data_IF_662218480863
#
_entry.id   IF_662218480863
#
_cell.length_a   1.000
_cell.length_b   1.000
_cell.length_c   1.000
_cell.angle_alpha   90.00
_cell.angle_beta   90.00
_cell.angle_gamma   90.00
#
_symmetry.space_group_name_H-M   'P 1'
#
loop_
_entity.id
_entity.type
_entity.pdbx_description
1 polymer ?
#
# COMPACT_ATOMS: atom_id res chain seq x y z
N UNK A 1 10.30 -11.77 11.94
CA UNK A 1 9.99 -13.16 12.28
C UNK A 1 8.92 -13.74 13.12
N UNK A 2 9.61 -13.96 14.76
CA UNK A 2 8.43 -14.04 15.25
C UNK A 2 6.94 -13.41 15.37
N UNK A 3 6.38 -12.32 14.34
CA UNK A 3 5.10 -11.98 14.64
C UNK A 3 4.71 -12.68 13.27
N UNK A 4 5.40 -12.99 12.34
CA UNK A 4 4.88 -13.69 11.23
C UNK A 4 4.85 -15.44 11.44
N UNK A 5 5.18 -15.68 12.15
CA UNK A 5 5.22 -16.80 12.36
C UNK A 5 3.90 -17.00 14.01
N UNK A 6 3.65 -16.51 14.36
CA UNK A 6 2.44 -16.00 15.57
C UNK A 6 1.39 -15.90 15.00
N UNK A 7 1.24 -15.35 14.04
CA UNK A 7 0.02 -15.12 12.92
C UNK A 7 -0.43 -16.07 12.33
N UNK A 8 -0.03 -17.45 12.34
CA UNK A 8 -0.48 -18.77 11.55
C UNK A 8 -1.68 -19.39 12.50
N UNK A 9 -2.77 -19.48 12.15
CA UNK A 9 -4.11 -19.83 12.83
C UNK A 9 -3.77 -21.43 12.42
N UNK A 10 -3.85 -22.12 11.67
CA UNK A 10 -3.84 -23.25 11.10
C UNK A 10 -2.52 -24.01 10.38
N UNK A 11 -1.87 -23.27 9.92
CA UNK A 11 -1.17 -23.71 8.70
C UNK A 11 0.05 -22.52 8.62
N UNK A 12 1.78 -23.28 9.19
CA UNK A 12 2.83 -21.89 8.35
C UNK A 12 3.38 -22.62 7.25
N UNK A 13 3.81 -22.00 6.43
CA UNK A 13 4.65 -22.76 5.16
C UNK A 13 5.72 -21.26 5.30
N UNK A 14 6.94 -22.21 5.74
CA UNK A 14 8.35 -21.59 5.50
C UNK A 14 9.01 -21.96 4.55
N UNK A 15 9.78 -21.01 3.49
CA UNK A 15 10.37 -21.13 2.39
C UNK A 15 11.91 -20.43 1.96
N UNK A 16 12.81 -20.66 1.40
CA UNK A 16 13.60 -20.15 0.86
C UNK A 16 14.21 -20.42 -0.55
N UNK A 17 15.39 -19.87 -0.94
CA UNK A 17 15.69 -19.48 -2.12
C UNK A 17 17.45 -19.72 -1.84
N UNK A 18 18.07 -20.42 -2.93
CA UNK A 18 19.49 -19.92 -3.34
C UNK A 18 19.82 -18.96 -4.25
N UNK A 19 18.73 -18.81 -4.99
CA UNK A 19 19.20 -17.50 -5.84
C UNK A 19 17.72 -16.48 -5.75
N UNK A 20 18.50 -15.00 -6.07
CA UNK A 20 17.45 -13.67 -5.73
C UNK A 20 17.44 -13.29 -7.97
N UNK A 21 16.09 -12.96 -8.03
CA UNK A 21 15.74 -12.72 -9.48
C UNK A 21 16.50 -11.85 -9.92
N UNK A 22 17.75 -10.79 -9.54
CA UNK A 22 17.99 -10.01 -9.78
C UNK A 22 19.69 -9.82 -9.71
N UNK A 23 20.01 -10.95 -9.23
CA UNK A 23 21.34 -10.88 -8.42
C UNK A 23 22.38 -12.36 -9.10
N UNK A 24 23.74 -12.26 -9.46
CA UNK A 24 24.55 -13.24 -9.36
C UNK A 24 24.94 -13.71 -7.92
N UNK A 25 24.90 -13.20 -6.63
CA UNK A 25 25.30 -13.78 -5.79
C UNK A 25 24.34 -14.73 -5.19
N UNK A 26 24.77 -15.73 -4.26
CA UNK A 26 23.76 -16.73 -3.56
C UNK A 26 23.52 -16.49 -2.46
N UNK A 27 22.58 -16.46 -1.92
CA UNK A 27 21.43 -16.13 -0.72
C UNK A 27 21.62 -17.25 0.48
N UNK A 28 21.25 -18.38 -0.01
CA UNK A 28 21.24 -19.06 1.19
C UNK A 28 20.01 -19.24 1.80
N UNK A 29 19.35 -20.33 2.51
CA UNK A 29 18.43 -20.45 3.08
C UNK A 29 18.83 -19.39 4.91
N UNK A 30 17.71 -18.31 4.97
CA UNK A 30 18.29 -18.07 6.48
C UNK A 30 18.71 -18.71 7.17
N UNK A 31 19.28 -18.17 8.60
CA UNK A 31 19.37 -19.26 9.69
C UNK A 31 18.04 -19.88 10.88
N UNK A 32 17.19 -18.66 10.38
CA UNK A 32 15.80 -19.21 10.83
C UNK A 32 15.25 -19.90 10.25
N UNK A 33 15.40 -20.38 8.81
CA UNK A 33 14.96 -21.13 8.33
C UNK A 33 15.54 -22.94 8.72
N UNK A 34 16.92 -22.68 8.81
CA UNK A 34 17.67 -23.86 9.35
C UNK A 34 17.14 -24.24 10.72
N UNK A 35 16.92 -23.04 11.64
CA UNK A 35 16.47 -23.45 13.31
C UNK A 35 15.11 -24.18 13.42
N UNK A 36 14.44 -23.50 12.06
CA UNK A 36 13.04 -24.31 12.28
C UNK A 36 13.16 -26.06 11.49
N UNK A 37 14.16 -25.94 11.16
CA UNK A 37 14.28 -27.35 10.10
C UNK A 37 15.09 -28.25 11.30
N UNK A 38 16.00 -27.63 12.01
CA UNK A 38 16.96 -28.29 13.04
C UNK A 38 16.05 -28.73 13.70
N UNK A 39 15.25 -27.95 14.27
CA UNK A 39 13.92 -28.43 15.51
C UNK A 39 13.18 -29.34 15.16
N UNK A 40 13.10 -29.78 14.48
CA UNK A 40 12.74 -31.12 14.37
C UNK A 40 10.94 -31.19 13.58
N UNK A 41 10.42 -29.54 14.53
CA UNK A 41 8.69 -29.71 14.60
C UNK A 41 8.18 -29.04 13.10
N UNK A 42 8.94 -29.33 12.09
CA UNK A 42 8.40 -29.03 10.97
C UNK A 42 8.55 -29.94 9.94
N UNK A 43 7.09 -30.52 9.09
CA UNK A 43 7.41 -31.25 8.00
C UNK A 43 8.40 -30.77 6.56
N UNK A 44 9.35 -30.72 6.84
CA UNK A 44 10.11 -30.56 4.78
C UNK A 44 9.78 -30.91 4.25
N UNK A 45 9.23 -30.26 3.27
CA UNK A 45 8.58 -30.94 1.91
C UNK A 45 9.90 -30.94 0.81
N UNK A 46 10.85 -30.44 1.08
CA UNK A 46 11.28 -30.13 0.04
C UNK A 46 12.48 -29.16 0.21
N UNK A 47 14.12 -29.81 0.17
CA UNK A 47 15.65 -29.32 0.91
C UNK A 47 16.29 -29.08 -0.41
N UNK A 48 16.58 -27.97 -1.07
CA UNK A 48 17.50 -28.22 -2.50
C UNK A 48 18.94 -28.07 -1.72
N UNK A 49 19.86 -28.94 -2.34
CA UNK A 49 21.35 -28.81 -2.19
C UNK A 49 21.95 -27.37 -2.33
N UNK A 50 22.69 -27.15 -1.38
CA UNK A 50 23.60 -26.22 -2.13
C UNK A 50 24.24 -25.95 -2.85
N UNK A 51 24.13 -25.37 -4.40
CA UNK A 51 24.92 -24.97 -5.22
C UNK A 51 26.32 -25.18 -5.48
N UNK A 52 26.75 -25.69 -6.56
CA UNK A 52 28.53 -25.37 -6.34
C UNK A 52 29.01 -24.34 -6.44
N UNK A 53 29.87 -23.81 -5.83
CA UNK A 53 31.00 -22.03 -6.00
C UNK A 53 30.54 -21.38 -6.83
N UNK A 54 30.96 -22.32 -7.95
CA UNK A 54 30.72 -21.56 -9.50
C UNK A 54 30.11 -21.53 -10.62
N UNK A 55 28.26 -22.42 -9.37
CA UNK A 55 27.45 -22.25 -10.32
C UNK A 55 26.77 -21.09 -10.55
N UNK A 56 26.27 -20.62 -11.85
CA UNK A 56 25.70 -19.61 -12.12
C UNK A 56 23.90 -19.69 -11.76
N UNK A 57 23.31 -18.31 -11.91
CA UNK A 57 21.93 -18.31 -11.19
C UNK A 57 21.41 -18.71 -12.31
N UNK A 58 20.42 -19.83 -12.36
CA UNK A 58 19.72 -20.47 -13.35
C UNK A 58 18.44 -18.97 -13.73
N UNK A 59 17.95 -18.00 -12.86
CA UNK A 59 16.80 -17.71 -12.98
C UNK A 59 17.41 -16.15 -13.85
N UNK A 60 19.01 -16.19 -14.20
CA UNK A 60 19.67 -15.23 -15.31
C UNK A 60 19.81 -15.81 -16.41
N UNK A 61 19.17 -17.09 -16.61
CA UNK A 61 19.44 -17.67 -18.16
C UNK A 61 18.46 -17.15 -18.52
N UNK A 62 18.40 -16.90 -20.24
CA UNK A 62 17.26 -16.35 -21.19
C UNK A 62 16.15 -17.32 -20.72
N UNK A 63 14.56 -16.84 -20.73
CA UNK A 63 14.05 -17.87 -20.36
C UNK A 63 13.62 -17.63 -22.20
N UNK A 64 13.33 -18.99 -22.69
CA UNK A 64 12.61 -19.44 -24.15
C UNK A 64 11.21 -18.83 -23.86
N UNK A 65 10.92 -17.90 -25.01
CA UNK A 65 9.87 -17.32 -25.52
C UNK A 65 8.74 -18.55 -25.69
N UNK A 66 7.99 -18.50 -25.09
CA UNK A 66 6.78 -19.01 -25.37
C UNK A 66 5.31 -18.50 -25.46
N UNK A 67 4.68 -18.75 -26.58
CA UNK A 67 3.62 -18.62 -27.07
C UNK A 67 2.53 -18.62 -25.66
N UNK A 68 1.46 -17.44 -25.62
CA UNK A 68 0.76 -17.42 -25.19
C UNK A 68 -0.51 -16.82 -25.26
N UNK A 69 -2.02 -17.60 -25.91
CA UNK A 69 -2.37 -18.22 -24.50
C UNK A 69 -1.74 -19.99 -25.08
N UNK A 70 -0.86 -20.36 -23.70
CA UNK A 70 -1.15 -22.17 -24.19
C UNK A 70 -2.12 -22.42 -24.32
N UNK A 71 -2.75 -22.98 -25.96
CA UNK A 71 -3.88 -23.53 -26.12
C UNK A 71 -3.41 -25.43 -25.60
N UNK A 72 -4.15 -25.18 -24.59
CA UNK A 72 -4.13 -26.66 -23.89
C UNK A 72 -5.48 -27.39 -24.69
N UNK A 73 -5.08 -27.39 -25.86
CA UNK A 73 -6.20 -28.17 -26.58
C UNK A 73 -6.14 -30.13 -25.98
N UNK A 74 -7.15 -30.30 -24.68
CA UNK A 74 -7.19 -31.63 -24.16
C UNK A 74 -9.04 -31.74 -24.48
N UNK A 75 -9.18 -33.02 -24.23
CA UNK A 75 -11.26 -33.59 -24.44
C UNK A 75 -11.91 -32.56 -23.71
N UNK A 76 -11.39 -31.52 -23.20
CA UNK A 76 -11.88 -30.76 -21.73
C UNK A 76 -12.40 -29.58 -22.74
N UNK A 77 -11.33 -29.02 -23.42
CA UNK A 77 -11.88 -28.29 -24.51
C UNK A 77 -12.53 -28.02 -25.35
N UNK A 78 -12.34 -29.06 -26.16
CA UNK A 78 -12.98 -29.90 -27.12
C UNK A 78 -15.09 -30.14 -27.04
N UNK A 79 -14.72 -30.68 -25.49
CA UNK A 79 -16.20 -30.70 -25.09
C UNK A 79 -16.87 -29.48 -24.59
N UNK A 80 -16.44 -28.53 -24.78
CA UNK A 80 -16.67 -27.35 -23.89
C UNK A 80 -16.90 -26.65 -25.30
N UNK A 81 -16.55 -26.73 -26.35
CA UNK A 81 -16.23 -26.25 -27.69
C UNK A 81 -17.56 -26.81 -28.36
N UNK A 82 -17.72 -28.10 -28.50
CA UNK A 82 -18.96 -28.73 -28.40
C UNK A 82 -19.82 -28.55 -27.97
N UNK A 83 -20.22 -28.13 -26.42
CA UNK A 83 -21.20 -27.42 -25.86
C UNK A 83 -21.41 -25.93 -26.23
N UNK A 84 -21.28 -25.40 -25.93
CA UNK A 84 -20.97 -23.72 -26.74
C UNK A 84 -21.72 -23.70 -28.08
N UNK A 85 -21.07 -24.73 -29.23
CA UNK A 85 -22.16 -25.17 -30.83
C UNK A 85 -23.23 -25.25 -30.34
N UNK A 86 -24.18 -26.25 -29.80
CA UNK A 86 -25.02 -26.88 -28.94
C UNK A 86 -26.05 -25.68 -28.52
N UNK A 87 -25.12 -25.03 -27.47
CA UNK A 87 -26.21 -23.56 -27.25
C UNK A 87 -26.09 -22.40 -27.77
N UNK A 88 -25.57 -22.22 -28.84
CA UNK A 88 -25.55 -21.34 -29.91
C UNK A 88 -26.39 -21.33 -31.12
N UNK A 89 -26.16 -22.82 -31.28
CA UNK A 89 -27.60 -23.56 -32.04
C UNK A 89 -29.34 -23.28 -31.44
N UNK A 90 -29.04 -23.80 -30.53
CA UNK A 90 -29.94 -23.23 -29.22
C UNK A 90 -30.87 -22.25 -29.33
N UNK A 91 -29.91 -20.93 -29.04
CA UNK A 91 -30.16 -19.70 -29.30
C UNK A 91 -30.58 -19.04 -30.90
N UNK A 92 -30.17 -19.89 -31.82
CA UNK A 92 -30.69 -19.80 -33.07
C UNK A 92 -32.05 -19.72 -33.59
N UNK A 93 -32.82 -20.97 -32.32
CA UNK A 93 -33.83 -21.61 -32.74
C UNK A 93 -34.73 -20.61 -32.31
N UNK A 94 -36.27 -20.23 -32.86
CA UNK A 94 -37.02 -19.83 -31.74
C UNK A 94 -37.59 -20.93 -30.19
N UNK A 95 -37.34 -20.31 -28.93
CA UNK A 95 -37.81 -21.24 -28.12
C UNK A 95 -38.83 -22.12 -28.37
N UNK A 96 -39.01 -23.45 -28.01
CA UNK A 96 -40.02 -24.41 -27.93
C UNK A 96 -41.19 -23.31 -26.67
N UNK A 97 -42.32 -23.28 -27.01
CA UNK A 97 -43.60 -23.02 -26.66
C UNK A 97 -43.07 -23.70 -24.70
N UNK A 98 -43.24 -23.26 -23.49
CA UNK A 98 -43.78 -23.79 -22.41
C UNK A 98 -44.50 -24.93 -22.66
N UNK A 99 -44.16 -25.73 -21.43
CA UNK A 99 -44.97 -26.93 -21.73
C UNK A 99 -46.55 -27.04 -20.81
N UNK A 100 -47.51 -27.08 -21.38
CA UNK A 100 -48.67 -26.18 -20.40
C UNK A 100 -48.52 -27.27 -18.93
N UNK A 101 -47.95 -28.50 -19.19
CA UNK A 101 -47.94 -29.35 -17.64
C UNK A 101 -46.49 -29.24 -17.29
N UNK A 102 -45.72 -28.01 -16.90
CA UNK A 102 -44.71 -28.12 -16.30
C UNK A 102 -45.07 -28.55 -14.71
N UNK A 103 -44.40 -29.48 -13.75
CA UNK A 103 -44.62 -29.62 -12.38
C UNK A 103 -44.22 -28.34 -11.68
N UNK A 104 -45.30 -28.00 -11.06
CA UNK A 104 -45.02 -27.03 -10.00
C UNK A 104 -43.46 -27.13 -9.39
N UNK A 105 -42.80 -27.52 -9.58
CA UNK A 105 -41.43 -27.41 -8.91
C UNK A 105 -40.39 -27.51 -10.04
N UNK A 106 -40.86 -27.49 -11.25
CA UNK A 106 -39.93 -27.43 -12.55
C UNK A 106 -40.27 -26.20 -12.59
N UNK A 107 -41.40 -25.47 -12.21
CA UNK A 107 -41.33 -24.47 -12.66
C UNK A 107 -40.75 -23.27 -11.78
N UNK A 108 -40.97 -23.41 -10.73
CA UNK A 108 -40.08 -22.60 -9.47
C UNK A 108 -38.93 -22.87 -9.57
N UNK A 109 -38.08 -23.85 -10.00
CA UNK A 109 -36.93 -24.41 -10.28
C UNK A 109 -36.05 -23.27 -11.47
N UNK A 110 -37.19 -23.49 -12.78
CA UNK A 110 -36.89 -22.81 -13.46
C UNK A 110 -37.13 -20.88 -13.48
N UNK A 111 -37.61 -20.17 -13.23
CA UNK A 111 -37.97 -19.21 -11.93
C UNK A 111 -36.74 -18.76 -11.37
N UNK A 112 -36.23 -19.58 -10.76
CA UNK A 112 -35.17 -19.24 -9.66
C UNK A 112 -33.51 -18.97 -10.68
N UNK A 113 -33.91 -19.92 -11.75
CA UNK A 113 -33.11 -19.96 -12.88
C UNK A 113 -32.74 -18.92 -13.51
N UNK A 114 -33.81 -18.61 -14.32
CA UNK A 114 -33.53 -17.11 -14.92
C UNK A 114 -33.64 -15.85 -13.75
N UNK A 115 -34.05 -16.03 -12.60
CA UNK A 115 -33.74 -14.48 -11.55
C UNK A 115 -32.09 -15.18 -11.31
N UNK A 116 -31.37 -16.40 -11.33
CA UNK A 116 -29.90 -15.96 -11.28
C UNK A 116 -29.10 -15.92 -12.63
N UNK A 117 -29.78 -16.30 -13.51
CA UNK A 117 -28.79 -15.88 -14.72
C UNK A 117 -29.50 -14.47 -15.54
N UNK A 118 -30.47 -13.71 -15.18
CA UNK A 118 -30.45 -12.40 -15.17
C UNK A 118 -29.93 -11.56 -13.83
N UNK A 119 -29.51 -11.86 -12.58
CA UNK A 119 -28.34 -11.37 -11.84
C UNK A 119 -27.13 -10.97 -12.25
N UNK A 120 -26.65 -12.33 -13.01
CA UNK A 120 -25.18 -12.87 -13.67
C UNK A 120 -25.11 -12.07 -14.99
N UNK A 121 -25.91 -11.81 -15.98
CA UNK A 121 -26.10 -11.31 -17.51
C UNK A 121 -25.80 -9.70 -16.45
N UNK A 122 -26.70 -9.14 -16.02
CA UNK A 122 -26.66 -7.86 -15.06
C UNK A 122 -25.22 -7.60 -14.49
N UNK A 123 -24.47 -8.52 -14.26
CA UNK A 123 -23.34 -8.54 -13.42
C UNK A 123 -22.60 -8.11 -14.34
N UNK A 124 -22.37 -9.05 -15.55
CA UNK A 124 -21.29 -9.03 -16.40
C UNK A 124 -21.23 -8.03 -17.87
N UNK A 125 -22.81 -7.13 -18.09
CA UNK A 125 -23.22 -5.76 -18.43
C UNK A 125 -22.11 -5.06 -17.54
N UNK A 126 -22.19 -4.94 -15.94
CA UNK A 126 -21.91 -3.84 -15.19
C UNK A 126 -20.14 -4.04 -15.58
N UNK A 127 -19.48 -5.32 -15.84
CA UNK A 127 -17.93 -5.43 -15.70
C UNK A 127 -17.79 -5.18 -17.12
N UNK A 128 -18.27 -5.44 -18.32
CA UNK A 128 -18.47 -4.64 -19.78
C UNK A 128 -18.69 -3.61 -20.07
N UNK A 129 -19.21 -2.76 -19.17
CA UNK A 129 -19.78 -1.04 -19.44
C UNK A 129 -18.45 -0.46 -19.05
N UNK A 130 -18.31 0.80 -19.72
CA UNK A 130 -17.54 1.71 -19.52
C UNK A 130 -18.07 2.54 -18.28
N UNK A 131 -18.66 1.99 -17.49
CA UNK A 131 -19.68 2.71 -16.28
C UNK A 131 -18.15 2.76 -14.97
N UNK A 132 -17.82 3.42 -14.49
CA UNK A 132 -16.92 3.38 -14.24
C UNK A 132 -17.26 3.31 -12.50
N UNK A 133 -16.65 1.40 -12.01
CA UNK A 133 -16.90 0.83 -10.88
C UNK A 133 -16.44 1.89 -9.86
N UNK A 134 -17.64 2.21 -8.67
CA UNK A 134 -17.64 2.90 -7.99
C UNK A 134 -16.98 2.18 -6.55
N UNK A 135 -15.85 2.45 -5.89
CA UNK A 135 -15.02 1.66 -5.06
C UNK A 135 -15.82 2.90 -3.31
N UNK A 136 -16.54 2.38 -2.72
CA UNK A 136 -16.71 3.11 -1.68
C UNK A 136 -15.09 3.23 -0.89
N UNK A 137 -14.98 4.52 -0.13
CA UNK A 137 -14.33 4.47 0.80
C UNK A 137 -14.22 4.04 2.31
N UNK A 138 -13.10 3.48 2.80
CA UNK A 138 -12.88 3.09 3.96
C UNK A 138 -13.80 4.50 5.21
N UNK A 139 -14.74 3.90 6.18
CA UNK A 139 -14.59 5.30 7.07
C UNK A 139 -13.62 5.86 7.99
N UNK A 140 -12.32 5.00 7.59
CA UNK A 140 -11.43 5.91 7.96
C UNK A 140 -10.27 5.90 7.18
N UNK A 141 -9.67 6.88 6.74
CA UNK A 141 -8.67 7.12 6.08
C UNK A 141 -7.08 7.16 6.73
N UNK A 142 -6.36 7.09 5.77
CA UNK A 142 -5.07 7.68 6.52
C UNK A 142 -4.62 9.11 5.13
N UNK A 143 -3.62 9.72 6.28
CA UNK A 143 -3.21 10.88 5.24
C UNK A 143 -3.06 10.44 4.18
N UNK A 144 -2.31 9.28 4.17
CA UNK A 144 -1.48 8.53 2.87
C UNK A 144 -2.46 8.32 1.87
N UNK A 145 -3.72 8.19 2.37
CA UNK A 145 -4.96 7.40 1.24
C UNK A 145 -5.53 8.92 0.89
N UNK A 146 -5.34 9.56 1.60
CA UNK A 146 -5.52 11.18 1.36
C UNK A 146 -4.67 12.24 -0.11
N UNK A 147 -3.46 11.43 0.38
CA UNK A 147 -2.13 12.01 -0.89
C UNK A 147 -2.40 11.20 -2.03
N UNK A 148 -2.77 9.94 -1.80
CA UNK A 148 -3.39 8.92 -2.97
C UNK A 148 -4.44 9.36 -3.95
N UNK A 149 -5.27 9.87 -3.10
CA UNK A 149 -7.10 10.19 -3.45
C UNK A 149 -6.44 12.03 -4.42
N UNK A 150 -5.81 12.37 -4.17
CA UNK A 150 -5.42 13.60 -4.56
C UNK A 150 -4.55 13.77 -6.10
N UNK A 151 -3.74 12.87 -5.79
CA UNK A 151 -2.49 12.39 -6.97
C UNK A 151 -3.16 11.19 -7.90
N UNK A 152 -3.99 10.17 -7.98
CA UNK A 152 -4.89 9.25 -8.17
C UNK A 152 -5.84 8.68 -7.90
N UNK A 153 -6.97 9.15 -8.34
CA UNK A 153 -8.27 8.50 -7.65
C UNK A 153 -8.48 6.98 -7.88
N UNK A 154 -8.33 7.18 -9.14
CA UNK A 154 -8.45 5.13 -10.01
C UNK A 154 -7.29 4.28 -9.74
N UNK A 155 -6.12 4.90 -9.07
CA UNK A 155 -5.16 3.89 -8.47
C UNK A 155 -5.63 3.74 -6.97
N UNK A 156 -5.93 4.54 -6.40
CA UNK A 156 -6.31 4.31 -4.93
C UNK A 156 -7.53 3.88 -4.83
N UNK A 157 -8.39 3.65 -5.69
CA UNK A 157 -9.85 2.44 -5.85
C UNK A 157 -9.68 1.21 -6.34
N UNK A 158 -8.18 1.48 -7.28
CA UNK A 158 -8.18 -0.34 -7.67
C UNK A 158 -6.92 -0.75 -6.19
N UNK A 159 -6.36 0.29 -5.26
CA UNK A 159 -5.75 -0.76 -4.04
C UNK A 159 -7.05 -1.21 -3.26
N UNK A 160 -7.73 0.10 -2.95
CA UNK A 160 -8.78 -0.44 -2.06
C UNK A 160 -9.39 -1.46 -2.41
N UNK A 161 -9.84 -1.92 -3.42
CA UNK A 161 -10.54 -2.76 -4.28
C UNK A 161 -9.77 -4.28 -3.89
N UNK A 162 -8.59 -4.10 -4.62
CA UNK A 162 -7.44 -5.00 -4.22
C UNK A 162 -6.15 -4.85 -3.96
N UNK A 163 -6.06 -4.83 -2.53
CA UNK A 163 -4.98 -4.26 -1.78
C UNK A 163 -3.76 -5.60 -2.12
N UNK A 164 -2.84 -5.45 -2.93
CA UNK A 164 -1.55 -5.70 -3.07
C UNK A 164 -0.55 -5.58 -2.54
N UNK A 165 0.23 -6.40 -1.52
CA UNK A 165 1.17 -6.60 -1.23
C UNK A 165 2.56 -5.93 -1.60
N UNK A 166 3.06 -4.87 -1.69
CA UNK A 166 4.23 -4.07 -1.95
C UNK A 166 5.32 -4.34 -1.25
N UNK A 167 6.42 -4.82 -1.87
CA UNK A 167 7.76 -5.38 -1.05
C UNK A 167 8.49 -3.73 -0.45
N UNK A 168 8.52 -3.57 0.78
CA UNK A 168 9.29 -2.28 1.30
C UNK A 168 10.53 -1.75 0.40
N UNK A 169 10.30 -0.77 -0.53
CA UNK A 169 11.54 0.07 -1.08
C UNK A 169 12.48 0.40 -0.07
N UNK A 170 13.58 0.38 -0.81
CA UNK A 170 15.00 0.86 0.02
C UNK A 170 14.79 2.29 0.50
N UNK A 171 14.33 3.16 -0.47
CA UNK A 171 13.49 4.73 -0.13
C UNK A 171 13.26 4.70 1.23
N UNK A 172 12.25 3.90 1.40
CA UNK A 172 11.13 3.77 2.48
C UNK A 172 11.97 3.27 3.93
N UNK A 173 12.69 2.56 3.70
CA UNK A 173 13.59 1.86 4.91
C UNK A 173 14.90 3.00 5.73
N UNK A 174 15.18 3.64 4.52
CA UNK A 174 16.09 4.76 4.18
C UNK A 174 15.29 6.07 5.30
N UNK A 175 14.23 6.28 4.58
CA UNK A 175 13.27 7.32 5.84
C UNK A 175 12.93 6.94 6.99
N UNK A 176 12.71 5.51 7.06
CA UNK A 176 12.24 5.42 8.54
C UNK A 176 13.31 5.33 9.49
N UNK A 177 14.46 5.02 9.01
CA UNK A 177 16.14 5.11 10.18
C UNK A 177 15.73 6.50 10.03
N UNK A 178 15.74 7.53 9.29
CA UNK A 178 16.18 8.79 9.82
C UNK A 178 15.08 9.52 10.67
N UNK A 179 13.73 8.84 10.17
CA UNK A 179 12.36 9.15 11.34
C UNK A 179 12.99 8.76 13.01
N UNK A 180 13.31 7.38 12.80
CA UNK A 180 14.29 7.18 14.01
C UNK A 180 15.16 7.42 14.88
N UNK A 181 16.15 8.30 13.95
CA UNK A 181 17.11 8.86 14.36
C UNK A 181 16.63 10.50 14.50
N UNK A 182 15.78 11.09 14.07
CA UNK A 182 15.52 12.58 15.02
C UNK A 182 14.43 12.54 16.42
N UNK A 183 13.74 11.29 16.34
CA UNK A 183 13.08 10.78 17.25
C UNK A 183 13.68 10.42 18.24
N UNK A 184 14.80 9.06 18.38
CA UNK A 184 15.96 9.53 19.63
C UNK A 184 16.49 11.28 19.72
N UNK A 185 17.03 11.48 18.37
CA UNK A 185 17.89 12.72 19.31
C UNK A 185 17.08 13.80 19.94
N UNK A 186 15.39 14.11 19.65
CA UNK A 186 14.37 14.54 20.61
C UNK A 186 14.19 13.89 21.82
N UNK A 187 14.81 12.79 22.26
CA UNK A 187 14.10 12.56 23.32
C UNK A 187 13.33 11.92 23.88
N UNK A 188 12.45 11.14 23.04
CA UNK A 188 11.30 10.44 22.96
C UNK A 188 11.80 8.89 22.49
N UNK A 189 11.87 8.69 23.96
CA UNK A 189 12.33 6.91 23.61
C UNK A 189 10.90 6.08 23.42
N UNK A 190 11.02 5.30 22.49
CA UNK A 190 10.14 4.06 22.25
C UNK A 190 10.79 3.19 23.15
N UNK A 191 9.41 2.70 24.05
CA UNK A 191 9.73 2.10 25.31
C UNK A 191 10.08 0.43 24.36
N UNK A 192 9.88 0.36 22.96
CA UNK A 192 10.30 -0.84 22.12
C UNK A 192 11.08 -1.08 21.12
N UNK A 193 12.69 -1.01 21.46
CA UNK A 193 13.26 -0.86 20.12
C UNK A 193 13.04 -2.17 19.77
N UNK A 194 12.44 -1.93 18.26
CA UNK A 194 12.16 -2.79 17.40
C UNK A 194 13.65 -3.32 16.50
N UNK A 195 14.03 -2.38 16.31
CA UNK A 195 15.56 -2.77 15.48
C UNK A 195 16.35 -3.53 16.79
N UNK A 196 16.19 -3.98 17.99
CA UNK A 196 17.04 -5.19 18.74
C UNK A 196 16.65 -6.61 18.22
N UNK A 197 15.88 -6.51 17.53
CA UNK A 197 15.05 -8.06 16.90
C UNK A 197 15.34 -8.46 15.45
N UNK A 198 16.17 -7.57 14.77
CA UNK A 198 16.54 -7.55 13.77
C UNK A 198 17.82 -7.19 13.46
N UNK A 199 18.59 -8.06 13.05
CA UNK A 199 20.29 -8.07 13.02
C UNK A 199 20.40 -6.84 12.15
N UNK A 200 21.87 -6.59 11.81
CA UNK A 200 21.82 -5.77 10.56
C UNK A 200 21.90 -6.56 9.45
N UNK A 201 21.09 -5.69 8.18
CA UNK A 201 21.10 -6.89 7.04
C UNK A 201 22.57 -6.39 6.03
N UNK A 202 22.91 -7.21 5.68
CA UNK A 202 24.33 -7.60 4.81
C UNK A 202 24.33 -6.23 3.49
N UNK A 203 23.32 -5.61 3.24
CA UNK A 203 22.76 -4.76 2.09
C UNK A 203 23.18 -3.28 3.03
N UNK A 204 23.17 -3.09 4.52
CA UNK A 204 23.30 -1.98 5.64
C UNK A 204 24.54 -1.01 5.03
N UNK A 205 25.66 -1.29 4.24
CA UNK A 205 27.30 -0.61 4.15
C UNK A 205 26.23 0.68 3.57
N UNK A 206 26.00 0.20 2.13
CA UNK A 206 25.51 1.31 1.18
C UNK A 206 23.95 2.20 1.66
N UNK A 207 23.47 1.62 2.93
CA UNK A 207 22.06 2.73 3.36
C UNK A 207 22.82 2.84 4.36
N UNK A 208 23.98 2.95 5.45
CA UNK A 208 24.51 3.93 6.33
C UNK A 208 25.30 4.84 5.63
N UNK A 209 25.95 4.91 4.65
CA UNK A 209 26.32 6.22 3.84
C UNK A 209 25.42 7.02 3.73
N UNK A 210 24.49 6.46 2.99
CA UNK A 210 23.40 7.69 3.12
C UNK A 210 22.66 8.26 3.84
N UNK A 211 22.88 7.45 4.58
CA UNK A 211 22.05 7.94 6.09
C UNK A 211 22.69 9.15 6.93
N UNK A 212 23.66 8.82 7.30
CA UNK A 212 25.07 9.41 7.89
C UNK A 212 25.07 11.22 6.97
N UNK A 213 24.64 10.94 5.78
CA UNK A 213 24.70 12.10 4.95
C UNK A 213 23.44 12.91 5.20
N UNK A 214 22.45 12.58 5.29
CA UNK A 214 21.11 12.66 5.71
C UNK A 214 21.29 13.63 7.19
N UNK A 215 21.95 13.08 8.26
CA UNK A 215 22.03 13.13 9.35
C UNK A 215 22.84 14.58 9.29
N UNK A 216 23.95 14.49 8.69
CA UNK A 216 25.07 15.61 8.61
C UNK A 216 24.39 17.04 8.28
N UNK A 217 23.64 16.79 7.27
CA UNK A 217 22.58 17.69 6.34
C UNK A 217 21.93 18.31 7.81
N UNK A 218 20.78 17.51 8.34
CA UNK A 218 19.92 18.43 9.19
C UNK A 218 20.47 18.69 10.40
N UNK A 219 21.57 18.59 10.71
CA UNK A 219 22.79 19.15 11.70
C UNK A 219 23.15 20.42 11.55
N UNK A 220 22.77 20.37 9.84
CA UNK A 220 23.48 21.88 9.53
C UNK A 220 22.53 22.78 9.23
N UNK A 221 21.05 22.27 9.25
CA UNK A 221 19.76 23.17 8.85
C UNK A 221 19.35 24.03 10.05
N UNK A 222 18.53 24.72 9.54
CA UNK A 222 17.90 25.70 10.73
C UNK A 222 17.14 25.09 11.29
N UNK A 223 16.87 23.70 11.20
CA UNK A 223 15.88 23.24 12.25
C UNK A 223 16.51 22.29 12.97
N UNK A 224 17.38 22.21 12.99
CA UNK A 224 18.69 21.17 14.60
C UNK A 224 18.69 22.34 15.09
N UNK A 225 19.08 23.95 15.33
CA UNK A 225 18.85 24.50 16.22
C UNK A 225 17.54 24.41 16.89
N UNK A 226 16.64 24.39 16.40
CA UNK A 226 15.28 24.42 16.97
C UNK A 226 14.82 22.95 17.86
N UNK A 227 14.10 23.47 18.76
CA UNK A 227 13.88 22.34 19.75
C UNK A 227 12.09 22.32 19.59
N UNK A 228 11.86 20.60 18.94
CA UNK A 228 10.80 20.63 18.95
C UNK A 228 9.31 20.31 20.01
N UNK A 229 8.68 21.13 20.14
CA UNK A 229 7.34 21.33 21.84
C UNK A 229 7.15 19.50 21.66
N UNK A 230 6.45 18.71 20.22
CA UNK A 230 6.36 17.60 20.39
C UNK A 230 6.87 16.87 18.79
N UNK A 231 6.80 15.88 18.82
CA UNK A 231 7.41 14.57 17.79
C UNK A 231 6.31 13.37 17.78
N UNK A 232 5.73 12.87 16.10
CA UNK A 232 5.95 11.56 15.73
C UNK A 232 4.39 11.86 16.89
N UNK A 233 3.56 12.89 16.80
CA UNK A 233 2.36 13.23 17.34
C UNK A 233 1.38 12.42 16.64
N UNK A 234 0.69 11.08 17.14
CA UNK A 234 -0.34 10.24 16.29
C UNK A 234 -1.82 11.43 16.52
N UNK A 235 -2.55 11.55 15.60
CA UNK A 235 -3.91 11.69 15.67
C UNK A 235 -4.88 11.47 15.44
N UNK A 236 -6.05 11.45 15.48
CA UNK A 236 -7.55 11.43 14.14
C UNK A 236 -7.91 12.27 14.40
N UNK A 237 -8.58 13.39 13.32
CA UNK A 237 -9.81 14.14 13.18
C UNK A 237 -10.43 13.75 11.98
N UNK A 238 -11.74 14.31 12.62
CA UNK A 238 -12.57 14.31 11.00
C UNK A 238 -12.81 15.68 10.03
N UNK A 239 -12.89 14.86 8.84
CA UNK A 239 -12.77 15.94 7.73
C UNK A 239 -13.62 15.26 7.22
N UNK A 240 -14.73 16.57 7.02
CA UNK A 240 -15.82 16.20 6.30
C UNK A 240 -16.97 15.07 7.24
N UNK A 241 -17.12 13.69 6.62
CA UNK A 241 -17.73 12.63 7.35
C UNK A 241 -17.05 11.56 7.69
N UNK A 242 -15.64 11.84 7.20
CA UNK A 242 -14.84 10.72 7.31
C UNK A 242 -13.64 10.75 8.52
N UNK A 243 -13.39 10.19 9.24
CA UNK A 243 -11.89 10.27 10.20
C UNK A 243 -10.73 10.12 9.88
N UNK A 244 -9.98 10.92 9.61
CA UNK A 244 -8.68 10.88 8.82
C UNK A 244 -7.56 10.68 10.32
N UNK A 245 -6.82 9.66 9.73
CA UNK A 245 -5.44 9.63 11.21
C UNK A 245 -4.39 9.56 10.31
N UNK A 246 -3.28 9.59 11.16
CA UNK A 246 -2.20 10.31 10.50
C UNK A 246 -1.08 10.44 12.14
N UNK A 247 0.37 10.77 11.87
CA UNK A 247 1.55 11.41 12.69
C UNK A 247 1.93 12.40 11.95
N UNK A 248 2.00 13.32 12.96
CA UNK A 248 2.94 14.56 12.90
C UNK A 248 4.35 14.21 12.98
N UNK A 249 5.25 14.24 12.12
CA UNK A 249 6.61 13.91 12.31
C UNK A 249 7.11 15.02 13.57
N UNK A 250 7.06 16.45 13.06
CA UNK A 250 7.50 17.64 14.52
C UNK A 250 7.07 18.64 14.53
N UNK A 251 6.55 19.12 15.55
CA UNK A 251 5.69 20.16 15.88
C UNK A 251 6.50 21.33 16.93
N UNK A 252 6.49 22.71 16.52
CA UNK A 252 7.82 23.76 16.91
C UNK A 252 6.66 25.08 17.38
N UNK A 253 6.92 25.46 18.17
CA UNK A 253 6.11 26.31 19.24
C UNK A 253 6.30 27.92 19.05
N UNK A 254 7.52 27.37 18.50
CA UNK A 254 8.58 29.26 18.41
C UNK A 254 8.45 29.94 16.95
N UNK A 255 7.01 29.53 16.22
CA UNK A 255 6.71 30.03 15.05
C UNK A 255 7.37 31.35 15.03
N UNK A 256 7.91 31.66 13.89
CA UNK A 256 7.42 33.77 13.50
C UNK A 256 6.58 34.49 13.68
N UNK A 257 6.32 35.28 14.61
CA UNK A 257 4.72 35.98 14.69
C UNK A 257 4.24 35.19 15.82
N UNK A 258 4.51 34.53 16.20
CA UNK A 258 3.83 33.47 17.44
C UNK A 258 3.35 32.08 17.21
N UNK A 259 2.50 31.61 17.40
CA UNK A 259 2.13 29.88 17.27
C UNK A 259 2.97 28.50 16.62
N UNK A 260 2.38 27.77 15.80
CA UNK A 260 3.28 26.72 15.69
C UNK A 260 3.38 26.59 13.94
N UNK A 261 5.01 25.25 14.24
CA UNK A 261 5.42 25.27 12.80
C UNK A 261 4.79 23.55 12.91
N UNK A 262 4.15 22.87 12.02
CA UNK A 262 4.59 21.64 11.81
C UNK A 262 5.41 21.33 10.57
N UNK A 263 6.36 20.50 11.14
CA UNK A 263 7.23 20.51 10.14
C UNK A 263 7.08 18.72 9.75
N UNK A 264 7.27 18.09 8.41
CA UNK A 264 7.09 16.81 8.00
C UNK A 264 8.53 16.57 7.38
N UNK A 265 9.48 15.51 7.89
CA UNK A 265 10.84 15.65 7.16
C UNK A 265 10.74 14.47 5.81
N UNK A 266 11.34 14.88 4.98
CA UNK A 266 11.16 14.47 3.87
C UNK A 266 12.80 13.84 3.24
N UNK A 267 13.27 12.13 3.08
CA UNK A 267 14.47 12.41 2.71
C UNK A 267 14.25 11.96 1.19
N UNK A 268 13.34 12.31 0.95
CA UNK A 268 13.54 12.29 -1.12
C UNK A 268 13.74 13.42 -1.77
N UNK A 269 12.92 13.42 -2.92
CA UNK A 269 13.22 14.54 -3.62
C UNK A 269 11.58 15.71 -3.32
N UNK A 270 11.85 16.91 -3.67
CA UNK A 270 10.84 17.92 -3.59
C UNK A 270 10.27 17.40 -5.27
N UNK A 271 8.53 17.66 -4.93
CA UNK A 271 8.09 17.89 -6.11
C UNK A 271 8.09 18.63 -7.30
N UNK A 272 7.98 17.76 -8.41
CA UNK A 272 8.90 18.29 -9.69
C UNK A 272 7.61 19.01 -10.11
N UNK A 273 6.41 18.27 -10.40
CA UNK A 273 5.21 18.77 -11.22
C UNK A 273 4.14 19.87 -10.09
N UNK A 274 3.18 20.17 -10.72
CA UNK A 274 2.04 20.88 -9.84
C UNK A 274 1.00 19.90 -9.23
N UNK A 275 0.39 18.56 -9.85
CA UNK A 275 0.30 17.81 -9.64
C UNK A 275 0.68 16.96 -8.52
N UNK A 276 1.72 17.04 -8.01
CA UNK A 276 2.86 16.32 -7.18
C UNK A 276 2.73 17.12 -5.86
N UNK A 277 3.08 18.65 -6.49
CA UNK A 277 2.44 19.67 -5.10
C UNK A 277 1.47 19.68 -4.56
N UNK A 278 0.15 19.73 -5.26
CA UNK A 278 -1.07 19.69 -4.81
C UNK A 278 -1.26 18.35 -3.79
N UNK A 279 -0.79 17.28 -4.36
CA UNK A 279 -0.98 15.81 -3.78
C UNK A 279 -0.36 15.80 -2.08
N UNK A 280 0.97 16.67 -2.13
CA UNK A 280 1.52 16.63 -1.33
C UNK A 280 1.29 18.16 0.24
N UNK A 281 0.17 18.73 -0.64
CA UNK A 281 -0.01 20.14 0.41
C UNK A 281 -1.56 19.26 0.93
N UNK A 282 -2.29 18.41 0.18
CA UNK A 282 -2.73 17.64 1.48
C UNK A 282 -2.60 17.08 2.30
N UNK A 283 -1.28 16.32 2.53
CA UNK A 283 -0.70 16.18 3.83
C UNK A 283 -0.21 17.09 4.63
N UNK A 284 0.17 18.68 4.30
CA UNK A 284 0.15 19.05 5.18
C UNK A 284 -1.35 20.05 5.46
N UNK A 285 -2.31 20.26 4.90
CA UNK A 285 -3.47 20.75 5.36
C UNK A 285 -4.15 20.01 6.08
N UNK A 286 -3.60 18.66 6.31
CA UNK A 286 -4.25 18.04 7.14
C UNK A 286 -3.72 17.61 8.64
N UNK A 287 -2.75 17.82 8.29
CA UNK A 287 -1.66 17.78 9.72
C UNK A 287 -1.87 19.29 10.38
N UNK A 288 -1.30 20.65 9.61
CA UNK A 288 -2.22 21.45 10.07
C UNK A 288 -3.75 22.35 10.96
N UNK A 289 -4.37 21.09 10.32
CA UNK A 289 -5.93 20.92 11.24
C UNK A 289 -5.94 20.34 11.99
N UNK A 290 -4.98 19.30 11.97
CA UNK A 290 -4.98 18.15 13.64
C UNK A 290 -4.38 18.73 14.39
N UNK A 291 -3.88 19.70 13.97
CA UNK A 291 -2.39 20.22 15.01
C UNK A 291 -3.48 21.43 15.75
N UNK A 292 -3.91 22.20 14.84
CA UNK A 292 -5.05 22.91 15.82
C UNK A 292 -5.85 22.84 16.15
N UNK A 293 -6.61 21.48 16.07
CA UNK A 293 -7.44 20.76 17.03
C UNK A 293 -7.39 20.42 18.00
N UNK A 294 -5.65 19.84 18.25
CA UNK A 294 -5.22 18.98 19.27
C UNK A 294 -4.52 19.99 20.31
N UNK A 295 -3.92 21.26 19.82
CA UNK A 295 -3.66 22.12 20.97
C UNK A 295 -4.65 23.41 20.94
N UNK A 296 -5.86 23.11 20.69
CA UNK A 296 -7.16 24.19 20.62
C UNK A 296 -7.27 25.47 20.25
N UNK A 297 -6.28 25.91 18.98
CA UNK A 297 -5.88 26.91 18.54
C UNK A 297 -6.52 27.20 17.19
N UNK A 298 -6.28 28.55 16.31
CA UNK A 298 -7.12 29.46 15.20
C UNK A 298 -6.47 28.29 14.52
N UNK A 299 -6.54 27.76 13.05
CA UNK A 299 -5.83 27.31 11.87
C UNK A 299 -4.67 27.99 11.76
N UNK A 300 -5.04 29.44 11.44
CA UNK A 300 -4.02 30.47 11.30
C UNK A 300 -2.83 30.77 11.94
N UNK A 301 -3.13 30.31 13.22
CA UNK A 301 -1.70 30.26 14.20
C UNK A 301 -0.90 29.19 13.72
N UNK A 302 -1.30 28.12 12.91
CA UNK A 302 -0.42 26.86 12.03
C UNK A 302 0.29 26.63 10.86
N UNK A 303 0.89 26.83 10.60
CA UNK A 303 2.00 26.81 9.42
C UNK A 303 2.22 25.70 9.77
N UNK A 304 2.75 25.00 8.08
CA UNK A 304 2.83 23.86 7.35
C UNK A 304 4.12 23.76 6.83
N UNK A 305 5.15 23.01 6.98
CA UNK A 305 6.37 22.70 6.08
C UNK A 305 7.06 21.43 5.82
N UNK A 306 7.63 21.14 4.61
CA UNK A 306 8.25 19.99 3.85
C UNK A 306 9.58 20.53 4.21
N UNK A 307 10.55 19.97 4.89
CA UNK A 307 12.12 19.43 5.38
C UNK A 307 12.68 18.36 4.40
N UNK A 308 12.68 18.95 2.88
CA UNK A 308 13.62 17.85 2.24
C UNK A 308 15.16 17.83 2.23
N UNK A 309 15.35 16.98 3.58
CA UNK A 309 16.84 16.77 4.01
C UNK A 309 17.85 16.45 2.89
N UNK A 310 17.56 16.01 2.27
CA UNK A 310 18.58 15.52 0.95
C UNK A 310 19.25 16.78 0.38
N UNK A 311 18.16 18.13 0.54
CA UNK A 311 18.36 19.20 -0.76
C UNK A 311 18.83 20.12 0.34
N UNK A 312 18.40 20.20 1.33
CA UNK A 312 18.18 21.20 2.57
C UNK A 312 17.37 22.43 2.04
N UNK A 313 16.45 21.76 2.03
CA UNK A 313 15.28 22.67 1.19
C UNK A 313 13.69 22.87 1.87
N UNK A 314 13.38 24.20 2.99
CA UNK A 314 12.01 24.25 3.47
C UNK A 314 10.90 24.19 2.37
N UNK A 315 10.10 23.41 2.48
CA UNK A 315 9.29 24.22 1.38
C UNK A 315 7.68 24.35 2.05
N UNK A 316 7.40 25.88 2.10
CA UNK A 316 6.10 26.13 2.86
C UNK A 316 4.52 26.24 1.49
N UNK A 317 4.02 25.75 1.61
CA UNK A 317 3.01 26.01 0.10
C UNK A 317 2.46 27.15 1.08
N UNK A 318 2.24 28.51 0.15
CA UNK A 318 1.16 29.07 -0.25
C UNK A 318 -0.31 28.77 0.32
N UNK A 319 -0.81 27.88 -0.91
CA UNK A 319 -2.44 27.64 -0.38
C UNK A 319 -2.77 25.97 -0.27
N UNK A 320 -2.70 25.99 1.13
CA UNK A 320 -2.83 24.62 1.86
C UNK A 320 -5.17 24.98 1.48
N UNK A 321 -4.89 23.54 1.08
CA UNK A 321 -6.50 23.35 1.23
C UNK A 321 -6.99 23.97 3.12
N UNK A 322 -8.29 24.16 2.65
CA UNK A 322 -9.31 24.24 4.02
C UNK A 322 -9.70 23.10 4.41
N UNK A 323 -10.68 22.92 5.62
CA UNK A 323 -11.54 22.00 6.20
C UNK A 323 -12.73 21.79 4.94
N UNK A 324 -12.98 22.48 4.50
CA UNK A 324 -13.98 22.50 3.19
C UNK A 324 -13.70 21.97 2.06
N UNK A 325 -12.17 22.24 1.86
CA UNK A 325 -11.38 21.83 0.28
C UNK A 325 -11.16 20.77 0.63
N UNK A 326 -10.48 20.29 1.71
CA UNK A 326 -10.58 18.32 1.80
C UNK A 326 -11.29 17.65 2.05
N UNK A 327 -12.99 18.42 3.04
CA UNK A 327 -13.83 17.27 2.48
C UNK A 327 -14.28 17.22 1.10
N UNK A 328 -14.32 18.46 0.38
CA UNK A 328 -14.36 18.38 -0.81
C UNK A 328 -13.99 17.38 -1.62
N UNK A 329 -12.32 17.24 -1.39
CA UNK A 329 -11.95 16.16 -2.18
C UNK A 329 -12.23 14.76 -1.82
N UNK A 330 -12.83 14.87 -0.51
CA UNK A 330 -13.20 13.76 0.12
C UNK A 330 -14.84 13.22 -0.86
N UNK A 331 -15.15 14.11 -1.06
CA UNK A 331 -16.66 13.97 -1.00
C UNK A 331 -16.77 13.74 -2.98
N UNK A 332 -15.52 13.98 -3.76
CA UNK A 332 -15.62 13.74 -5.30
C UNK A 332 -15.64 12.26 -5.56
N UNK A 333 -15.99 11.47 -4.83
CA UNK A 333 -16.02 10.19 -4.78
C UNK A 333 -17.58 9.48 -4.36
N UNK A 334 -18.14 9.50 -5.08
CA UNK A 334 -20.03 8.97 -4.61
C UNK A 334 -19.62 8.17 -3.54
N UNK A 335 -20.68 8.51 -2.64
CA UNK A 335 -20.87 7.57 -1.35
C UNK A 335 -21.75 6.38 -2.28
N UNK A 336 -22.16 5.32 -1.59
CA UNK A 336 -22.86 4.41 -1.46
C UNK A 336 -23.82 4.77 -0.78
N UNK A 337 -24.95 4.96 -1.61
CA UNK A 337 -26.43 5.25 -0.93
C UNK A 337 -27.03 3.66 -0.18
#
# INVERSE_FOLDING_TARGET
MYVAATRAAFWLGCSGYWWGEGGSSRLGPSPFLEEVRKSGVARVATWAAEPEPDAENPLLAAVEAADWPVTRAGRRYEAVREAAALVQEALAKPAPPAPEEMAIRDRELAEAWERDAGLLLAERAQRRGDGATQVPLPARLSVSSLVALARDPAELARQVRRPMPRPPASQARRGTAFHQWLEQRYGQQLLIDDNALFGPDPDDDAADGDLAALRSRFERSEWAERWPQAVEVPFETLVGDRLVRGRIDAVFADAPGGGYDVVDWKTGRPPGSEAERLAVSVQLAAYRMAWAALAAVPVAQVRAAFYYVAHDQTVRPADLLDEAGLAALIEQIPAES
#
